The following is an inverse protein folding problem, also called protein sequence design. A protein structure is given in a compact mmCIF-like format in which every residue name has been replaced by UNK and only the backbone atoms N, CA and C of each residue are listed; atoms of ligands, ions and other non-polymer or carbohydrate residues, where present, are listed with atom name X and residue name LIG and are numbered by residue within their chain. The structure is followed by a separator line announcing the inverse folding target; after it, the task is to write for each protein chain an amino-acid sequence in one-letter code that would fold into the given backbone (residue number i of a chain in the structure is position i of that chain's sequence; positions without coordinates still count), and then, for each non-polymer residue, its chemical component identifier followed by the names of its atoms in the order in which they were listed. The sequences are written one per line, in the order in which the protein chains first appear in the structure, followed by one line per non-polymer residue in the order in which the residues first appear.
data_IF_593615118892
#
_entry.id   IF_593615118892
#
_cell.length_a   1.000
_cell.length_b   1.000
_cell.length_c   1.000
_cell.angle_alpha   90.00
_cell.angle_beta   90.00
_cell.angle_gamma   90.00
#
_symmetry.space_group_name_H-M   'P 1'
#
loop_
_entity.id
_entity.type
_entity.pdbx_description
1 polymer ?
#
# COMPACT_ATOMS: atom_id res chain seq x y z
N UNK A 1 -15.82 -8.71 -18.31
CA UNK A 1 -14.56 -7.50 -17.56
C UNK A 1 -14.25 -9.35 -16.05
N UNK A 2 -13.25 -9.31 -16.29
CA UNK A 2 -12.95 -10.25 -14.81
C UNK A 2 -12.24 -9.52 -13.79
N UNK A 3 -13.66 -9.00 -12.61
CA UNK A 3 -13.24 -8.65 -11.40
C UNK A 3 -11.76 -9.60 -11.00
N UNK A 4 -10.52 -8.89 -11.00
CA UNK A 4 -9.76 -9.64 -9.92
C UNK A 4 -9.88 -9.40 -8.49
N UNK A 5 -9.36 -10.10 -7.66
CA UNK A 5 -9.60 -9.86 -6.06
C UNK A 5 -8.87 -8.41 -5.63
N UNK A 6 -9.16 -7.90 -4.64
CA UNK A 6 -8.42 -6.33 -4.08
C UNK A 6 -8.63 -5.60 -4.94
N UNK A 7 -10.04 -5.22 -6.07
CA UNK A 7 -10.49 -4.57 -6.47
C UNK A 7 -9.55 -3.61 -7.88
N UNK A 8 -8.29 -4.68 -8.39
CA UNK A 8 -7.69 -4.64 -9.59
C UNK A 8 -8.05 -5.10 -10.62
N UNK A 9 -8.40 -4.90 -11.76
CA UNK A 9 -8.55 -5.41 -13.26
C UNK A 9 -6.99 -5.93 -13.53
N UNK A 10 -6.78 -7.28 -14.49
CA UNK A 10 -5.97 -7.11 -14.65
C UNK A 10 -5.59 -6.74 -16.20
N UNK A 11 -5.57 -5.46 -16.06
CA UNK A 11 -4.74 -4.48 -17.29
C UNK A 11 -3.70 -5.06 -18.20
N UNK A 12 -4.39 -5.83 -19.06
CA UNK A 12 -3.14 -6.21 -20.02
C UNK A 12 -2.93 -4.91 -21.16
N UNK A 13 -3.22 -3.68 -20.46
CA UNK A 13 -2.83 -2.67 -21.60
C UNK A 13 -2.53 -1.72 -21.22
N UNK A 14 -1.59 -0.18 -22.10
CA UNK A 14 -0.57 1.08 -21.50
C UNK A 14 -1.07 1.46 -19.89
N UNK A 15 0.08 1.59 -19.51
CA UNK A 15 -0.02 2.31 -18.45
C UNK A 15 -0.45 3.76 -17.98
N UNK A 16 -2.07 3.26 -17.44
CA UNK A 16 -2.70 4.96 -17.46
C UNK A 16 -2.42 5.44 -16.28
N UNK A 17 -1.40 6.62 -16.37
CA UNK A 17 -0.46 7.33 -15.79
C UNK A 17 -1.78 8.31 -14.90
N UNK A 18 -2.98 9.19 -16.04
CA UNK A 18 -3.70 9.85 -15.26
C UNK A 18 -5.04 9.34 -14.23
N UNK A 19 -5.08 8.06 -15.21
CA UNK A 19 -6.42 7.09 -14.25
C UNK A 19 -5.51 6.67 -12.88
N UNK A 20 -4.48 6.73 -12.58
CA UNK A 20 -3.60 6.47 -11.72
C UNK A 20 -3.64 7.62 -10.82
N UNK A 21 -3.21 8.99 -10.95
CA UNK A 21 -3.19 9.61 -10.43
C UNK A 21 -4.49 10.73 -9.85
N UNK A 22 -5.46 9.58 -9.88
CA UNK A 22 -7.08 10.34 -10.08
C UNK A 22 -7.26 9.37 -8.88
N UNK A 23 -6.62 8.43 -8.13
CA UNK A 23 -7.23 6.93 -7.65
C UNK A 23 -6.95 8.04 -6.08
N UNK A 24 -7.90 8.06 -5.04
CA UNK A 24 -7.84 8.65 -3.90
C UNK A 24 -6.73 7.94 -3.25
N UNK A 25 -6.49 6.68 -3.14
CA UNK A 25 -5.15 6.16 -2.17
C UNK A 25 -3.77 7.26 -2.68
N UNK A 26 -3.76 6.96 -3.86
CA UNK A 26 -2.50 7.42 -4.93
C UNK A 26 -2.59 8.80 -4.14
N UNK A 27 -3.72 10.03 -4.19
CA UNK A 27 -4.28 11.47 -3.92
C UNK A 27 -3.32 11.45 -2.28
N UNK A 28 -3.56 10.90 -1.74
CA UNK A 28 -3.47 10.72 -0.17
C UNK A 28 -2.17 10.63 0.10
N UNK A 29 -1.33 9.69 -0.43
CA UNK A 29 -0.08 9.14 -0.62
C UNK A 29 0.67 10.39 -0.98
N UNK A 30 0.65 11.06 -2.37
CA UNK A 30 1.11 11.93 -2.72
C UNK A 30 1.34 13.37 -1.25
N UNK A 31 0.36 13.61 -1.01
CA UNK A 31 0.09 14.45 0.40
C UNK A 31 1.34 13.99 1.46
N UNK A 32 1.00 13.17 1.99
CA UNK A 32 1.84 11.93 2.86
C UNK A 32 3.28 12.41 3.03
N UNK A 33 3.79 12.26 1.45
CA UNK A 33 5.34 12.11 0.99
C UNK A 33 5.19 14.14 1.04
N UNK A 34 4.73 14.68 0.49
CA UNK A 34 4.53 16.17 0.32
C UNK A 34 4.44 16.62 1.98
N UNK A 35 3.84 16.43 3.07
CA UNK A 35 3.86 16.73 4.23
C UNK A 35 5.33 16.32 4.94
N UNK A 36 5.36 14.65 4.47
CA UNK A 36 6.91 14.40 5.11
C UNK A 36 8.27 15.21 4.71
N UNK A 37 8.21 15.85 3.80
CA UNK A 37 9.15 16.52 3.07
C UNK A 37 9.38 18.03 3.83
N UNK A 38 8.27 18.27 3.63
CA UNK A 38 8.02 19.69 4.35
C UNK A 38 8.59 19.79 5.87
N UNK A 39 8.66 18.40 6.75
CA UNK A 39 8.79 18.39 7.73
C UNK A 39 10.34 18.05 8.12
N UNK A 40 10.39 16.99 7.49
CA UNK A 40 12.72 16.81 7.84
C UNK A 40 13.03 17.48 7.34
N UNK A 41 12.84 18.66 5.98
CA UNK A 41 13.55 20.09 5.41
C UNK A 41 13.46 21.05 5.81
N UNK A 42 12.35 21.50 6.61
CA UNK A 42 12.03 22.31 7.57
C UNK A 42 13.31 22.21 8.73
N UNK A 43 13.40 21.15 9.43
CA UNK A 43 13.71 21.04 10.55
C UNK A 43 15.30 20.86 10.04
N UNK A 44 15.98 19.84 8.97
CA UNK A 44 17.29 20.22 8.54
C UNK A 44 17.87 21.66 8.36
N UNK A 45 16.94 22.21 7.15
CA UNK A 45 17.24 23.76 7.20
C UNK A 45 17.68 24.41 8.31
N UNK A 46 16.44 24.85 8.72
CA UNK A 46 15.66 26.01 10.20
C UNK A 46 15.87 25.01 11.43
N UNK A 47 16.13 23.94 11.97
CA UNK A 47 15.68 23.04 13.27
C UNK A 47 17.18 23.31 13.75
N UNK A 48 18.15 23.84 13.33
CA UNK A 48 19.76 23.76 14.39
C UNK A 48 20.08 25.08 14.30
N UNK A 49 19.89 25.53 15.27
CA UNK A 49 19.73 27.22 15.43
C UNK A 49 21.76 27.36 16.43
N UNK A 50 22.68 28.21 16.35
CA UNK A 50 23.56 28.72 16.82
C UNK A 50 22.98 29.30 17.98
N UNK A 51 23.42 29.57 19.45
CA UNK A 51 23.13 30.75 20.47
C UNK A 51 24.44 31.43 20.36
N UNK A 52 24.43 32.79 20.57
CA UNK A 52 25.04 34.34 20.25
C UNK A 52 26.87 33.90 20.46
N UNK A 53 26.62 33.15 21.95
CA UNK A 53 28.04 32.66 22.71
C UNK A 53 28.69 31.52 22.99
N UNK A 54 27.93 30.55 21.96
CA UNK A 54 28.41 28.97 22.53
C UNK A 54 28.48 28.36 20.91
N UNK A 55 29.46 27.78 20.91
CA UNK A 55 29.76 27.14 19.71
C UNK A 55 28.91 25.83 19.37
N UNK A 56 27.86 25.32 20.05
CA UNK A 56 26.91 24.32 20.06
C UNK A 56 25.63 24.48 19.24
N UNK A 57 25.37 23.85 18.11
CA UNK A 57 23.70 24.14 17.55
C UNK A 57 22.92 23.39 18.53
N UNK A 58 21.97 24.10 18.64
CA UNK A 58 20.76 23.51 19.43
C UNK A 58 19.80 23.32 18.94
N UNK A 59 18.99 22.23 18.75
CA UNK A 59 17.42 22.23 17.93
C UNK A 59 16.26 23.35 18.95
N UNK A 60 15.59 23.63 17.41
CA UNK A 60 14.48 24.95 18.09
C UNK A 60 13.44 24.44 18.67
N UNK A 61 13.19 23.26 19.16
CA UNK A 61 12.68 22.72 19.93
C UNK A 61 13.16 22.48 21.17
N UNK A 62 12.51 23.19 22.11
CA UNK A 62 13.47 23.45 23.23
C UNK A 62 14.46 23.32 23.71
N UNK A 63 15.93 23.77 22.50
CA UNK A 63 16.96 22.71 22.80
C UNK A 63 17.40 21.62 23.07
N UNK A 64 16.04 20.82 22.54
CA UNK A 64 15.95 19.26 22.69
C UNK A 64 16.90 18.44 21.47
N UNK A 65 17.55 18.21 21.13
CA UNK A 65 18.16 17.40 19.96
C UNK A 65 17.40 15.77 19.74
N UNK A 66 16.90 15.28 20.66
CA UNK A 66 15.62 14.22 20.07
C UNK A 66 14.80 14.66 19.37
N UNK A 67 14.39 15.84 20.03
CA UNK A 67 12.82 16.06 19.50
C UNK A 67 13.33 16.54 17.57
N UNK A 68 14.58 17.41 17.57
CA UNK A 68 14.54 17.47 15.85
C UNK A 68 14.80 15.85 14.84
N UNK A 69 15.47 15.27 16.04
CA UNK A 69 16.01 13.98 15.81
C UNK A 69 15.10 13.21 15.03
N UNK A 70 13.96 13.17 16.36
CA UNK A 70 12.84 12.43 16.14
C UNK A 70 12.13 12.80 14.63
N UNK A 71 11.78 14.27 14.29
CA UNK A 71 11.02 14.18 13.47
C UNK A 71 11.38 14.28 12.16
N UNK A 72 12.91 14.35 12.09
CA UNK A 72 13.76 14.11 11.01
C UNK A 72 13.83 12.48 10.56
N UNK A 73 13.85 11.72 11.29
CA UNK A 73 13.73 10.26 11.25
C UNK A 73 12.68 9.47 10.76
N UNK A 74 11.61 10.21 11.98
CA UNK A 74 10.03 9.85 11.28
C UNK A 74 9.99 10.21 9.69
N UNK A 75 10.12 12.14 9.39
CA UNK A 75 9.66 12.28 7.97
C UNK A 75 10.52 11.33 6.92
N UNK A 76 11.70 11.49 7.14
CA UNK A 76 12.97 10.55 5.88
C UNK A 76 12.65 9.68 5.98
N UNK A 77 11.94 8.38 6.48
CA UNK A 77 11.49 7.23 6.82
C UNK A 77 10.20 6.93 5.96
N UNK A 78 8.83 8.19 5.90
CA UNK A 78 7.86 8.29 5.58
C UNK A 78 7.97 8.48 4.43
N UNK A 79 8.97 9.56 4.05
CA UNK A 79 9.16 9.75 2.58
C UNK A 79 9.74 9.04 1.37
N UNK A 80 10.46 7.95 1.82
CA UNK A 80 10.81 7.05 1.27
C UNK A 80 9.86 5.67 1.31
N UNK A 81 9.16 5.57 2.31
CA UNK A 81 7.85 4.37 2.17
C UNK A 81 7.23 5.23 1.34
N UNK A 82 6.34 6.41 1.41
CA UNK A 82 5.26 6.84 0.24
C UNK A 82 6.16 6.24 -1.28
N UNK A 83 7.33 6.45 -1.47
CA UNK A 83 7.82 6.34 -2.72
C UNK A 83 8.03 5.11 -3.28
N UNK A 84 8.68 3.91 -1.95
CA UNK A 84 8.11 2.35 -2.35
C UNK A 84 6.29 1.83 -2.54
N UNK A 85 5.78 2.59 -1.61
CA UNK A 85 4.48 2.52 -1.66
C UNK A 85 3.41 2.97 -2.75
N UNK A 86 4.49 4.46 -3.38
CA UNK A 86 3.50 4.46 -4.67
C UNK A 86 3.75 3.67 -5.78
N UNK A 87 4.98 2.89 -6.03
CA UNK A 87 5.83 2.31 -6.85
C UNK A 87 4.74 1.06 -6.94
N UNK A 88 4.67 0.21 -5.51
CA UNK A 88 3.96 -0.53 -5.64
C UNK A 88 2.45 -0.87 -6.16
N UNK A 89 2.14 0.44 -5.65
CA UNK A 89 0.54 0.77 -6.60
C UNK A 89 0.65 0.76 -7.70
N UNK A 90 1.42 0.89 -8.43
CA UNK A 90 1.86 1.44 -9.45
C UNK A 90 1.74 0.04 -10.70
N UNK A 91 2.66 -0.98 -9.93
CA UNK A 91 2.71 -2.53 -10.49
C UNK A 91 1.86 -3.44 -10.11
N UNK A 92 0.72 -2.73 -9.34
CA UNK A 92 -0.38 -3.79 -8.42
C UNK A 92 -1.09 -4.55 -9.13
N UNK A 93 -1.77 -3.74 -10.23
CA UNK A 93 -2.43 -4.28 -11.25
C UNK A 93 -1.50 -5.46 -12.24
N UNK A 94 -0.09 -5.64 -12.39
CA UNK A 94 0.18 -6.45 -13.21
C UNK A 94 0.98 -7.75 -12.24
N UNK A 95 0.51 -7.77 -10.64
CA UNK A 95 0.88 -8.99 -10.01
C UNK A 95 -0.80 -9.88 -9.93
N UNK A 96 -0.75 -11.06 -10.86
CA UNK A 96 -1.60 -11.96 -11.20
C UNK A 96 -1.96 -12.77 -9.74
N UNK A 97 -1.19 -12.89 -8.80
CA UNK A 97 -1.26 -13.99 -7.80
C UNK A 97 -2.13 -13.19 -6.79
N UNK A 98 -2.82 -13.50 -5.97
CA UNK A 98 -4.28 -13.28 -5.29
C UNK A 98 -3.53 -13.00 -3.88
N UNK A 99 -1.99 -14.12 -3.37
CA UNK A 99 -1.95 -14.15 -2.33
C UNK A 99 -0.18 -13.18 -2.12
N UNK A 100 -0.17 -12.69 -3.28
CA UNK A 100 1.36 -11.63 -3.45
C UNK A 100 0.03 -10.24 -2.84
N UNK A 101 -0.50 -10.13 -3.60
CA UNK A 101 -1.61 -8.78 -3.42
C UNK A 101 -1.91 -8.95 -1.69
N UNK A 102 -2.61 -10.35 -1.07
CA UNK A 102 -2.58 -9.86 0.17
C UNK A 102 -1.73 -9.19 0.92
N UNK A 103 -0.80 -9.87 0.96
CA UNK A 103 0.39 -9.44 1.58
C UNK A 103 0.58 -8.08 1.45
N UNK A 104 0.74 -7.48 0.36
CA UNK A 104 1.11 -6.02 -0.34
C UNK A 104 0.29 -5.49 0.42
N UNK A 105 -1.38 -5.31 0.15
CA UNK A 105 -2.28 -4.51 1.11
C UNK A 105 -2.21 -4.50 2.96
N UNK A 106 -1.77 -5.80 2.85
CA UNK A 106 -2.00 -6.25 4.96
C UNK A 106 -0.77 -5.49 5.41
N UNK A 107 0.37 -5.41 4.75
CA UNK A 107 1.68 -4.42 4.70
C UNK A 107 1.59 -2.84 4.64
N UNK A 108 0.50 -2.66 3.51
CA UNK A 108 0.48 -1.42 3.27
C UNK A 108 -0.26 -0.87 4.42
N UNK A 109 -1.58 -1.43 5.22
CA UNK A 109 -2.45 -1.25 6.27
C UNK A 109 -1.70 -1.40 7.32
N UNK A 110 -0.89 -2.73 7.79
CA UNK A 110 -0.09 -2.37 9.03
C UNK A 110 1.21 -0.90 8.69
N UNK A 111 2.01 -1.06 7.72
CA UNK A 111 2.76 -0.17 8.13
C UNK A 111 2.02 1.37 8.09
N UNK A 112 1.15 1.80 7.24
CA UNK A 112 0.26 3.19 7.47
C UNK A 112 -0.54 3.19 8.30
N UNK A 113 -1.04 2.21 9.78
CA UNK A 113 -1.21 2.26 10.87
C UNK A 113 -0.24 2.70 11.48
N UNK A 114 1.04 1.88 11.69
CA UNK A 114 2.38 2.25 12.46
C UNK A 114 2.63 3.64 12.29
N UNK A 115 2.60 4.33 11.24
CA UNK A 115 2.99 5.25 10.68
C UNK A 115 2.12 6.59 11.17
N UNK A 116 0.66 6.17 11.53
CA UNK A 116 0.05 7.15 12.08
C UNK A 116 0.37 7.31 13.36
N UNK A 117 0.21 6.18 14.09
CA UNK A 117 0.86 6.35 15.51
C UNK A 117 1.79 6.76 15.88
N UNK A 118 3.14 7.06 15.35
CA UNK A 118 4.18 7.50 14.94
C UNK A 118 4.40 9.31 14.91
N UNK A 119 3.56 9.38 13.55
CA UNK A 119 3.00 10.45 13.81
C UNK A 119 2.34 11.75 14.51
N UNK A 120 1.21 10.60 15.03
CA UNK A 120 0.73 11.25 15.98
C UNK A 120 1.54 11.44 17.15
N UNK A 121 2.33 10.37 17.76
CA UNK A 121 3.62 10.57 18.45
C UNK A 121 4.04 12.36 18.80
N UNK A 122 4.91 12.04 17.15
CA UNK A 122 5.77 12.89 16.94
C UNK A 122 4.55 14.20 17.14
N UNK A 123 3.86 14.96 16.70
CA UNK A 123 2.92 15.77 16.64
C UNK A 123 3.12 16.22 18.19
N UNK A 124 2.49 15.46 19.17
CA UNK A 124 2.01 15.52 20.45
C UNK A 124 3.53 16.10 21.06
N UNK A 125 4.76 15.25 20.94
CA UNK A 125 6.11 15.58 21.07
C UNK A 125 6.60 16.85 20.69
N UNK A 126 6.27 17.09 19.60
CA UNK A 126 6.84 18.45 19.08
C UNK A 126 5.88 19.45 19.93
N UNK A 127 4.81 19.68 19.68
CA UNK A 127 3.73 20.83 20.07
C UNK A 127 4.33 20.90 21.74
N UNK A 128 4.23 19.50 22.39
CA UNK A 128 4.99 19.61 24.05
C UNK A 128 5.92 20.32 23.79
N UNK A 129 7.33 20.36 23.33
CA UNK A 129 8.65 21.30 23.45
C UNK A 129 8.05 22.62 22.71
N UNK A 130 7.90 22.61 21.86
CA UNK A 130 7.12 23.77 21.29
C UNK A 130 6.89 24.88 22.52
N UNK A 131 5.65 24.49 23.23
CA UNK A 131 5.15 24.92 24.12
C UNK A 131 5.91 25.56 24.85
N UNK A 132 7.11 25.02 25.62
CA UNK A 132 7.85 25.08 26.22
C UNK A 132 9.55 26.04 26.30
N UNK A 133 9.06 26.51 25.21
CA UNK A 133 10.38 27.06 24.44
C UNK A 133 9.88 28.36 24.25
N UNK A 134 11.25 29.37 24.99
CA UNK A 134 11.29 30.44 25.00
C UNK A 134 11.27 31.30 23.86
N UNK A 135 10.33 32.90 23.75
CA UNK A 135 10.09 32.77 22.43
C UNK A 135 11.63 34.54 21.70
N UNK A 136 12.74 34.02 22.44
CA UNK A 136 13.90 34.89 22.65
C UNK A 136 14.82 34.86 21.23
N UNK A 137 14.86 33.67 20.15
CA UNK A 137 15.48 33.58 19.17
C UNK A 137 15.25 32.81 17.76
N UNK A 138 13.57 32.59 17.83
CA UNK A 138 13.59 31.17 16.80
C UNK A 138 12.51 31.46 15.81
N UNK A 139 13.04 31.21 14.71
CA UNK A 139 12.58 31.02 13.44
C UNK A 139 10.85 30.29 13.71
N UNK A 140 9.93 30.80 14.57
CA UNK A 140 9.01 30.26 14.92
C UNK A 140 7.82 30.48 13.77
N UNK A 141 8.39 30.33 12.98
CA UNK A 141 7.49 30.29 11.70
C UNK A 141 7.19 28.75 11.35
N UNK A 142 9.74 28.71 11.30
CA UNK A 142 9.23 27.53 10.77
C UNK A 142 8.77 26.21 12.24
N UNK A 143 9.00 26.38 13.05
CA UNK A 143 8.78 25.48 14.10
C UNK A 143 7.33 25.50 14.51
N UNK A 144 6.48 26.40 13.86
CA UNK A 144 4.78 26.22 13.77
C UNK A 144 4.42 25.45 12.84
N UNK A 145 5.36 25.47 11.85
CA UNK A 145 5.09 24.55 10.34
C UNK A 145 5.10 23.66 10.63
N UNK A 146 6.41 23.10 11.19
CA UNK A 146 6.75 21.47 11.44
C UNK A 146 5.67 21.18 12.15
N UNK A 147 5.56 21.58 13.02
CA UNK A 147 4.07 21.38 14.65
C UNK A 147 2.39 20.70 13.36
N UNK A 148 2.57 21.82 12.89
CA UNK A 148 0.87 21.99 12.08
C UNK A 148 1.19 20.95 10.60
N UNK A 149 2.36 20.44 10.20
CA UNK A 149 2.26 19.52 9.27
C UNK A 149 2.64 18.00 9.80
N UNK A 150 2.93 18.37 10.73
CA UNK A 150 3.10 16.80 11.49
C UNK A 150 1.57 16.54 12.13
N UNK A 151 0.61 17.17 12.63
CA UNK A 151 -0.05 16.91 12.50
C UNK A 151 -1.32 16.77 10.98
N UNK A 152 -1.10 17.56 10.02
CA UNK A 152 -1.99 17.17 8.69
C UNK A 152 -1.30 15.46 8.27
N UNK A 153 0.39 15.38 8.63
CA UNK A 153 0.83 14.00 8.23
C UNK A 153 -0.07 12.44 8.69
N UNK A 154 -0.31 13.25 10.14
CA UNK A 154 -1.13 12.12 11.29
C UNK A 154 -2.32 11.73 10.25
N UNK A 155 -3.05 13.09 10.22
CA UNK A 155 -4.48 12.63 9.16
C UNK A 155 -4.14 12.08 8.05
N UNK A 156 -3.55 12.37 7.36
CA UNK A 156 -3.34 11.69 6.03
C UNK A 156 -2.93 10.22 5.69
N UNK A 157 -2.08 10.24 6.97
CA UNK A 157 -1.38 8.18 7.12
C UNK A 157 -2.75 7.57 7.85
N UNK A 158 -3.75 8.37 8.74
CA UNK A 158 -5.19 7.70 9.17
C UNK A 158 -5.91 7.75 7.78
N UNK A 159 -5.99 8.12 7.11
CA UNK A 159 -6.41 8.25 6.13
C UNK A 159 -6.23 7.16 5.29
N UNK A 160 -5.01 6.90 4.91
CA UNK A 160 -4.40 5.88 4.03
C UNK A 160 -4.46 4.48 4.92
N UNK A 161 -4.56 4.17 6.07
CA UNK A 161 -4.98 3.40 6.95
C UNK A 161 -6.43 2.83 7.16
N UNK A 162 -7.41 3.87 6.91
CA UNK A 162 -8.58 3.70 6.54
C UNK A 162 -8.93 3.13 4.89
N UNK A 163 -8.39 3.40 4.08
CA UNK A 163 -8.02 3.29 2.57
C UNK A 163 -8.09 1.55 2.50
N UNK A 164 -6.66 1.84 2.64
CA UNK A 164 -6.54 0.26 3.05
C UNK A 164 -6.94 -0.74 3.28
N UNK A 165 -7.68 -0.59 5.00
CA UNK A 165 -8.25 -1.40 5.29
C UNK A 165 -9.68 -1.79 4.59
N UNK A 166 -10.21 -0.68 3.90
CA UNK A 166 -11.74 -1.05 2.91
C UNK A 166 -10.82 -1.79 1.80
N UNK A 167 -9.90 -1.91 1.40
CA UNK A 167 -9.27 -2.59 0.55
C UNK A 167 -8.96 -3.74 0.54
N UNK A 168 -8.52 -4.35 1.88
CA UNK A 168 -8.38 -5.03 2.36
C UNK A 168 -9.56 -6.23 3.03
N UNK A 169 -10.78 -5.66 3.20
CA UNK A 169 -11.97 -6.15 3.08
C UNK A 169 -12.42 -6.44 1.81
N UNK A 170 -12.80 -5.61 0.87
CA UNK A 170 -12.69 -6.05 -0.40
C UNK A 170 -12.49 -6.89 -0.85
N UNK A 171 -10.98 -6.81 -0.97
CA UNK A 171 -10.38 -8.30 -1.28
C UNK A 171 -10.65 -9.36 -0.45
N UNK A 172 -10.93 -9.50 1.08
CA UNK A 172 -10.91 -10.87 1.77
C UNK A 172 -12.76 -10.91 1.07
N UNK A 173 -13.99 -10.25 1.14
CA UNK A 173 -14.87 -10.69 0.54
C UNK A 173 -14.89 -11.27 -0.66
N UNK A 174 -14.11 -10.77 -1.95
CA UNK A 174 -13.86 -11.41 -3.03
C UNK A 174 -13.21 -13.14 -3.10
N UNK A 175 -12.20 -13.25 -2.25
CA UNK A 175 -11.66 -14.34 -1.74
C UNK A 175 -12.11 -15.15 -1.24
N UNK A 176 -12.94 -14.68 0.28
CA UNK A 176 -14.04 -15.45 0.67
C UNK A 176 -15.56 -15.61 0.04
N UNK A 177 -15.97 -15.52 -0.93
CA UNK A 177 -16.69 -16.47 -1.60
C UNK A 177 -16.49 -17.53 -2.52
N UNK A 178 -15.09 -17.70 -2.27
CA UNK A 178 -14.52 -18.85 -2.84
C UNK A 178 -14.80 -18.53 -4.55
N UNK A 179 -13.56 -18.76 -5.66
CA UNK A 179 -13.99 -19.88 -6.59
C UNK A 179 -15.01 -20.53 -5.97
N UNK A 180 -16.04 -20.47 -6.12
CA UNK A 180 -16.83 -21.77 -6.46
C UNK A 180 -17.48 -22.23 -7.45
N UNK A 181 -16.55 -23.02 -7.99
CA UNK A 181 -16.71 -23.42 -9.40
C UNK A 181 -18.32 -23.89 -9.50
N UNK A 182 -18.78 -23.10 -10.65
CA UNK A 182 -20.12 -23.23 -11.01
C UNK A 182 -20.57 -24.72 -11.41
N UNK A 183 -19.42 -25.60 -11.13
CA UNK A 183 -20.01 -27.16 -11.50
C UNK A 183 -20.67 -27.36 -9.97
N UNK A 184 -20.21 -27.33 -8.95
CA UNK A 184 -21.11 -27.45 -7.69
C UNK A 184 -22.52 -27.07 -7.46
N UNK A 185 -22.99 -25.89 -8.18
CA UNK A 185 -24.34 -25.27 -7.56
C UNK A 185 -25.45 -25.80 -8.23
N UNK A 186 -25.91 -27.09 -7.43
CA UNK A 186 -26.89 -27.77 -7.46
C UNK A 186 -28.05 -27.55 -7.57
N UNK A 187 -28.07 -25.80 -7.56
CA UNK A 187 -29.57 -25.23 -6.91
C UNK A 187 -29.88 -24.28 -8.13
N UNK A 188 -29.41 -24.40 -9.34
CA UNK A 188 -29.69 -23.80 -10.61
C UNK A 188 -31.35 -24.24 -10.87
N UNK A 189 -32.20 -23.50 -11.13
CA UNK A 189 -33.43 -24.08 -11.79
C UNK A 189 -33.48 -24.72 -12.84
N UNK A 190 -31.97 -25.41 -13.72
CA UNK A 190 -32.22 -25.95 -15.04
C UNK A 190 -32.65 -27.15 -14.49
N UNK A 191 -33.48 -27.58 -14.88
CA UNK A 191 -34.11 -29.05 -15.21
C UNK A 191 -32.88 -30.06 -15.82
N UNK A 192 -31.73 -30.93 -14.63
CA UNK A 192 -31.12 -31.68 -14.61
C UNK A 192 -31.20 -33.08 -15.74
N UNK A 193 -31.09 -32.67 -16.97
CA UNK A 193 -31.68 -33.64 -17.82
C UNK A 193 -30.56 -34.65 -18.08
N UNK A 194 -30.45 -36.00 -17.00
CA UNK A 194 -29.79 -36.86 -16.88
C UNK A 194 -30.46 -38.36 -16.57
N UNK A 195 -31.09 -38.19 -17.49
CA UNK A 195 -32.18 -39.92 -17.80
C UNK A 195 -31.71 -40.27 -18.84
N UNK A 196 -30.80 -41.05 -18.90
CA UNK A 196 -30.72 -41.94 -20.85
C UNK A 196 -30.38 -41.26 -21.23
N UNK A 197 -28.60 -41.26 -21.81
CA UNK A 197 -28.01 -41.19 -23.09
C UNK A 197 -28.92 -41.84 -24.85
N UNK A 198 -28.71 -41.28 -25.07
CA UNK A 198 -28.33 -41.98 -26.43
C UNK A 198 -26.82 -41.24 -27.27
N UNK A 199 -26.19 -42.41 -27.11
CA UNK A 199 -24.80 -41.69 -28.04
C UNK A 199 -25.21 -41.37 -29.36
N UNK A 200 -24.34 -40.09 -29.03
CA UNK A 200 -24.44 -39.77 -31.15
C UNK A 200 -23.47 -38.65 -31.79
N UNK A 201 -23.38 -37.83 -30.53
CA UNK A 201 -22.88 -36.37 -31.17
C UNK A 201 -22.37 -35.75 -29.70
N UNK A 202 -20.99 -35.83 -29.57
CA UNK A 202 -19.88 -35.28 -29.09
C UNK A 202 -18.51 -35.43 -29.64
N UNK A 203 -18.01 -35.19 -30.46
CA UNK A 203 -16.83 -35.65 -31.29
C UNK A 203 -15.54 -34.47 -30.79
N UNK A 204 -15.07 -34.19 -29.92
CA UNK A 204 -14.06 -33.47 -29.29
C UNK A 204 -12.84 -33.15 -30.50
N UNK A 205 -12.33 -32.10 -31.09
CA UNK A 205 -11.57 -31.70 -31.62
C UNK A 205 -9.96 -31.65 -32.22
N UNK A 206 -9.87 -33.27 -31.30
CA UNK A 206 -8.23 -32.86 -31.40
C UNK A 206 -8.13 -34.78 -31.65
N UNK A 207 -8.12 -35.07 -32.45
CA UNK A 207 -7.74 -36.86 -33.36
C UNK A 207 -6.71 -37.33 -33.29
N UNK A 208 -5.92 -37.79 -32.07
CA UNK A 208 -4.92 -38.97 -31.69
C UNK A 208 -5.39 -39.86 -32.71
N UNK A 209 -4.18 -40.25 -33.85
CA UNK A 209 -4.78 -40.77 -35.21
C UNK A 209 -3.61 -41.99 -34.52
N UNK A 210 -4.83 -42.76 -34.19
CA UNK A 210 -3.95 -44.20 -34.23
C UNK A 210 -4.03 -44.84 -35.44
N UNK A 211 -2.53 -45.01 -36.05
CA UNK A 211 -1.75 -45.99 -36.80
C UNK A 211 -0.72 -46.65 -36.30
N UNK A 212 -1.63 -48.07 -36.16
CA UNK A 212 -0.52 -49.42 -36.49
C UNK A 212 0.70 -49.32 -35.77
N UNK A 213 1.06 -50.89 -35.00
CA UNK A 213 2.36 -51.48 -34.77
C UNK A 213 3.23 -50.95 -33.66
N UNK A 214 3.19 -51.94 -32.66
CA UNK A 214 4.68 -51.76 -32.06
C UNK A 214 4.57 -52.02 -30.88
N UNK A 215 4.25 -53.56 -30.15
CA UNK A 215 4.72 -53.97 -29.41
C UNK A 215 5.93 -54.81 -28.78
N UNK A 216 6.46 -53.53 -27.73
CA UNK A 216 7.84 -53.85 -27.25
C UNK A 216 8.23 -55.17 -26.41
N UNK A 217 8.98 -55.61 -27.01
CA UNK A 217 9.34 -57.02 -26.52
C UNK A 217 10.92 -56.97 -26.04
N UNK A 218 11.08 -57.23 -24.70
CA UNK A 218 12.57 -56.90 -24.22
C UNK A 218 13.15 -58.47 -24.47
N UNK A 219 14.61 -58.80 -24.70
CA UNK A 219 15.93 -59.46 -25.29
C UNK A 219 15.74 -60.52 -23.76
N UNK A 220 15.55 -61.71 -23.92
CA UNK A 220 15.73 -62.58 -22.73
C UNK A 220 17.36 -63.47 -23.07
N UNK A 221 18.32 -63.15 -22.18
CA UNK A 221 19.73 -63.82 -22.63
C UNK A 221 19.35 -65.00 -21.27
#
# INVERSE_FOLDING_TARGET
METSAYGASLAGGAFDFWGFLKRPQTVVRLLSWLFSIVVFATILSEGYMNEEHVDTTKCMFNQNDSACSYGIGIGILAFLACVVFIVLDAYFPQISNANDRKYIVLGDLGFSGAWTFLWFVCFCFLANQWSHTTQTAVIADAARAVVAFSFFSTATWAMLTVLAFRRYRQGMDEVGLGYNDPAGDHTSPYPSAYAGAPEGYQQSPFTASSAGQGGYQPPAY
#
